data_IF_003883364324
#
_entry.id   IF_003883364324
#
_cell.length_a   1.000
_cell.length_b   1.000
_cell.length_c   1.000
_cell.angle_alpha   90.00
_cell.angle_beta   90.00
_cell.angle_gamma   90.00
#
_symmetry.space_group_name_H-M   'P 1'
#
loop_
_entity.id
_entity.type
_entity.pdbx_description
1 polymer ?
#
# COMPACT_ATOMS: atom_id res chain seq x y z
N UNK A 1 23.08 -12.03 -82.85
CA UNK A 1 24.60 -13.18 -81.95
C UNK A 1 24.76 -12.21 -80.44
N UNK A 2 24.30 -12.91 -79.45
CA UNK A 2 23.99 -12.92 -78.13
C UNK A 2 25.01 -12.07 -77.60
N UNK A 3 25.68 -11.32 -76.69
CA UNK A 3 25.52 -11.39 -75.13
C UNK A 3 25.33 -9.71 -74.63
N UNK A 4 24.62 -9.39 -73.67
CA UNK A 4 24.59 -9.27 -72.63
C UNK A 4 25.98 -8.70 -72.32
N UNK A 5 26.17 -7.36 -71.47
CA UNK A 5 25.70 -7.24 -70.25
C UNK A 5 27.03 -6.07 -69.89
N UNK A 6 26.11 -4.78 -69.08
CA UNK A 6 25.91 -4.94 -67.08
C UNK A 6 25.32 -4.02 -66.87
N UNK A 7 24.41 -4.18 -65.83
CA UNK A 7 23.41 -3.19 -65.14
C UNK A 7 24.03 -2.19 -64.30
N UNK A 8 23.68 -1.07 -64.52
CA UNK A 8 24.10 0.13 -63.19
C UNK A 8 23.45 -0.78 -61.68
N UNK A 9 24.06 -0.86 -60.85
CA UNK A 9 24.32 -1.41 -59.78
C UNK A 9 23.97 -0.04 -58.69
N UNK A 10 22.68 0.34 -58.81
CA UNK A 10 22.02 1.17 -57.73
C UNK A 10 22.19 0.50 -56.41
N UNK A 11 23.70 1.03 -55.97
CA UNK A 11 23.29 0.46 -54.27
C UNK A 11 22.35 0.82 -53.25
N UNK A 12 21.03 0.77 -53.59
CA UNK A 12 19.94 0.69 -52.48
C UNK A 12 20.54 0.26 -51.07
N UNK A 13 20.79 1.14 -50.25
CA UNK A 13 21.01 1.29 -49.12
C UNK A 13 19.73 0.41 -48.81
N UNK A 14 19.78 -0.97 -47.76
CA UNK A 14 19.37 -2.09 -47.26
C UNK A 14 19.07 -1.11 -45.58
N UNK A 15 18.81 -0.41 -45.15
CA UNK A 15 18.12 0.62 -44.41
C UNK A 15 17.27 -0.30 -43.80
N UNK A 16 17.40 -1.75 -43.19
CA UNK A 16 16.31 -2.69 -42.40
C UNK A 16 15.70 -1.86 -41.72
N UNK A 17 14.17 -1.87 -42.10
CA UNK A 17 13.43 -1.24 -41.37
C UNK A 17 13.68 -1.32 -39.85
N UNK A 18 14.05 -0.72 -38.87
CA UNK A 18 14.48 -0.53 -37.18
C UNK A 18 13.02 -0.64 -37.12
N UNK A 19 12.67 -1.28 -36.43
CA UNK A 19 11.26 -2.05 -35.63
C UNK A 19 11.44 -0.86 -34.27
N UNK A 20 12.43 -0.41 -34.04
CA UNK A 20 12.87 0.36 -32.59
C UNK A 20 11.50 1.25 -32.53
N UNK A 21 10.74 1.10 -31.86
CA UNK A 21 9.70 2.34 -31.12
C UNK A 21 10.40 2.32 -29.78
N UNK A 22 11.25 3.10 -29.07
CA UNK A 22 12.09 3.48 -27.93
C UNK A 22 13.04 3.49 -27.17
N UNK A 23 13.49 4.23 -26.10
CA UNK A 23 14.86 4.59 -25.98
C UNK A 23 14.52 3.89 -24.29
N UNK A 24 15.51 2.50 -23.81
CA UNK A 24 15.57 2.66 -22.59
C UNK A 24 15.82 0.94 -22.32
N UNK A 25 16.07 0.28 -20.86
CA UNK A 25 16.68 -0.70 -20.64
C UNK A 25 15.65 -2.36 -21.30
N UNK A 26 14.44 -2.18 -21.54
CA UNK A 26 13.58 -3.41 -21.63
C UNK A 26 12.95 -3.58 -23.37
N UNK A 27 13.88 -3.44 -24.42
CA UNK A 27 14.02 -3.45 -25.70
C UNK A 27 13.69 -4.79 -26.03
N UNK A 28 13.45 -6.11 -25.31
CA UNK A 28 13.67 -7.29 -25.98
C UNK A 28 11.91 -7.90 -25.31
N UNK A 29 10.99 -7.44 -25.14
CA UNK A 29 9.50 -7.61 -24.39
C UNK A 29 8.58 -6.96 -25.62
N UNK A 30 7.91 -8.08 -26.44
CA UNK A 30 6.76 -7.84 -27.07
C UNK A 30 6.37 -9.45 -27.72
N UNK A 31 4.99 -9.65 -26.76
CA UNK A 31 3.93 -10.60 -27.36
C UNK A 31 2.92 -10.02 -26.78
N UNK A 32 1.76 -9.74 -26.77
CA UNK A 32 0.60 -9.42 -26.25
C UNK A 32 -0.11 -7.84 -26.33
N UNK A 33 -1.10 -7.60 -26.66
CA UNK A 33 -1.89 -6.48 -26.84
C UNK A 33 -2.29 -4.94 -25.88
N UNK A 34 -0.98 -4.48 -25.55
CA UNK A 34 -1.51 -3.45 -24.91
C UNK A 34 -0.38 -2.05 -25.91
N UNK A 35 -1.11 -1.74 -26.77
CA UNK A 35 -0.82 -0.06 -27.66
C UNK A 35 -0.11 0.86 -26.29
N UNK A 36 0.83 1.19 -26.48
CA UNK A 36 1.48 2.47 -25.86
C UNK A 36 0.39 3.46 -25.82
N UNK A 37 -0.18 3.97 -25.15
CA UNK A 37 -1.69 5.27 -24.80
C UNK A 37 -2.94 4.04 -25.12
N UNK A 38 -3.61 3.43 -24.90
CA UNK A 38 -4.76 3.19 -23.77
C UNK A 38 -4.83 3.68 -22.46
N UNK A 39 -5.76 4.79 -22.70
CA UNK A 39 -5.67 5.50 -21.45
C UNK A 39 -6.06 4.13 -20.23
N UNK A 40 -5.62 4.15 -19.01
CA UNK A 40 -6.35 2.99 -18.51
C UNK A 40 -7.85 3.30 -18.05
N UNK A 41 -8.01 2.39 -18.16
CA UNK A 41 -9.77 2.05 -17.85
C UNK A 41 -9.89 2.99 -16.85
N UNK A 42 -11.12 3.51 -17.12
CA UNK A 42 -11.44 5.14 -16.13
C UNK A 42 -11.61 3.83 -14.52
N UNK A 43 -12.03 3.23 -14.62
CA UNK A 43 -11.76 2.30 -12.98
C UNK A 43 -10.85 1.46 -12.27
N UNK A 44 -9.44 2.01 -13.18
CA UNK A 44 -8.07 1.49 -12.90
C UNK A 44 -7.86 1.79 -11.68
N UNK A 45 -8.59 3.00 -11.19
CA UNK A 45 -8.10 3.84 -9.92
C UNK A 45 -9.35 3.77 -9.17
N UNK A 46 -10.40 3.00 -9.72
CA UNK A 46 -11.62 2.43 -8.53
C UNK A 46 -11.21 1.10 -8.23
N UNK A 47 -10.13 0.13 -8.22
CA UNK A 47 -9.93 -0.91 -8.35
C UNK A 47 -10.18 -1.20 -6.81
N UNK A 48 -11.41 -1.27 -6.43
CA UNK A 48 -11.89 -1.71 -4.72
C UNK A 48 -10.69 -3.32 -4.55
N UNK A 49 -10.59 -3.47 -3.04
CA UNK A 49 -9.83 -4.01 -3.59
C UNK A 49 -10.65 -5.19 -2.29
N UNK A 50 -10.09 -6.43 -3.47
CA UNK A 50 -11.08 -7.60 -3.29
C UNK A 50 -10.74 -7.94 -2.14
N UNK A 51 -11.57 -8.60 -0.80
CA UNK A 51 -11.27 -9.23 0.10
C UNK A 51 -10.94 -10.24 0.19
N UNK A 52 -10.11 -11.30 0.48
CA UNK A 52 -9.07 -12.42 0.91
C UNK A 52 -10.16 -13.21 1.25
N UNK A 53 -10.64 -14.31 1.13
CA UNK A 53 -11.30 -15.08 1.79
C UNK A 53 -10.93 -15.87 3.29
N UNK A 54 -9.54 -16.48 2.43
CA UNK A 54 -8.86 -17.27 3.34
C UNK A 54 -7.95 -16.43 4.95
N UNK A 55 -7.71 -14.72 4.90
CA UNK A 55 -7.52 -13.84 5.71
C UNK A 55 -8.20 -13.55 6.88
N UNK A 56 -7.20 -13.65 7.75
CA UNK A 56 -8.41 -13.28 8.61
C UNK A 56 -8.86 -12.50 9.17
N UNK A 57 -8.30 -11.28 8.56
CA UNK A 57 -9.10 -10.09 8.34
C UNK A 57 -9.72 -9.06 6.60
N UNK A 58 -9.87 -10.34 6.36
CA UNK A 58 -9.91 -9.85 4.48
C UNK A 58 -9.31 -9.44 3.77
N UNK A 59 -7.90 -9.08 4.42
CA UNK A 59 -6.87 -8.28 3.87
C UNK A 59 -5.78 -8.74 2.71
N UNK A 60 -5.33 -7.67 2.02
CA UNK A 60 -4.62 -7.85 1.18
C UNK A 60 -3.12 -7.74 1.83
N UNK A 61 -2.05 -9.00 2.72
CA UNK A 61 -0.76 -8.61 2.93
C UNK A 61 -0.39 -8.35 4.20
N UNK A 62 0.65 -8.23 4.61
CA UNK A 62 1.55 -8.21 5.78
C UNK A 62 1.64 -7.51 7.22
N UNK A 63 0.48 -6.47 7.03
CA UNK A 63 1.02 -5.15 8.10
C UNK A 63 0.78 -5.55 9.83
N UNK A 64 -0.13 -6.50 9.81
CA UNK A 64 -0.06 -6.78 11.49
C UNK A 64 0.49 -7.47 11.74
N UNK A 65 1.66 -7.78 10.86
CA UNK A 65 3.06 -9.09 11.90
C UNK A 65 4.45 -7.70 11.55
N UNK A 66 3.78 -6.65 11.63
CA UNK A 66 5.04 -5.27 11.33
C UNK A 66 5.54 -5.12 12.61
N UNK A 67 6.73 -5.88 12.60
CA UNK A 67 7.85 -6.17 14.07
C UNK A 67 7.58 -4.91 14.68
N UNK A 68 7.76 -3.63 14.53
CA UNK A 68 7.45 -2.64 14.97
C UNK A 68 6.47 -2.21 16.02
N UNK A 69 6.44 -1.50 16.84
CA UNK A 69 5.79 -0.51 17.90
C UNK A 69 5.75 0.91 17.84
N UNK A 70 4.43 1.54 17.65
CA UNK A 70 4.40 3.04 17.55
C UNK A 70 4.22 3.57 18.87
N UNK A 71 4.26 5.06 18.60
CA UNK A 71 3.87 6.27 20.03
C UNK A 71 2.68 5.61 20.44
N UNK A 72 2.66 5.41 21.85
CA UNK A 72 1.37 5.56 22.72
C UNK A 72 0.61 6.57 22.50
N UNK A 73 -0.79 6.41 22.07
CA UNK A 73 -1.84 7.86 22.25
C UNK A 73 -2.39 7.77 23.20
N UNK A 74 -3.04 6.27 23.43
CA UNK A 74 -3.93 6.24 24.81
C UNK A 74 -4.09 5.26 25.35
N UNK A 75 -4.16 5.10 26.37
CA UNK A 75 -4.13 3.57 27.55
C UNK A 75 -5.52 2.94 27.02
N UNK A 76 -6.26 3.54 26.80
CA UNK A 76 -7.66 3.09 26.73
C UNK A 76 -8.07 2.82 25.56
N UNK A 77 -8.41 1.47 25.02
CA UNK A 77 -8.90 0.83 23.56
C UNK A 77 -9.98 1.34 23.06
N UNK A 78 -10.77 1.94 21.69
CA UNK A 78 -11.60 2.67 21.13
C UNK A 78 -12.83 1.20 20.79
N UNK A 79 -13.96 2.14 20.90
CA UNK A 79 -15.23 0.91 20.82
C UNK A 79 -15.54 1.49 19.47
N UNK A 80 -15.51 0.79 18.19
CA UNK A 80 -15.39 1.49 16.77
C UNK A 80 -16.83 0.16 16.55
N UNK A 81 -17.92 0.95 15.96
CA UNK A 81 -18.87 0.09 14.90
C UNK A 81 -18.60 0.35 13.59
N UNK A 82 -18.14 -1.05 12.98
CA UNK A 82 -17.46 -1.23 11.65
C UNK A 82 -18.93 -1.62 10.43
N UNK A 83 -19.17 -1.18 9.63
CA UNK A 83 -20.10 -1.82 8.53
C UNK A 83 -19.48 -2.79 7.87
N UNK A 84 -20.56 -3.67 7.47
CA UNK A 84 -19.91 -5.08 6.36
C UNK A 84 -19.32 -4.29 5.21
N UNK A 85 -18.42 -4.82 4.53
CA UNK A 85 -17.65 -4.50 3.31
C UNK A 85 -17.24 -3.30 3.40
N UNK A 86 -16.86 -2.74 4.60
CA UNK A 86 -16.49 -1.30 4.39
C UNK A 86 -14.80 -1.31 4.96
N UNK A 87 -13.84 -0.84 4.15
CA UNK A 87 -12.26 -0.60 4.33
C UNK A 87 -12.24 0.15 5.63
N UNK A 88 -11.65 -0.20 6.95
CA UNK A 88 -10.96 0.60 7.76
C UNK A 88 -9.67 0.54 8.08
N UNK A 89 -9.07 2.02 8.25
CA UNK A 89 -7.46 1.66 8.22
C UNK A 89 -6.98 2.28 9.70
N UNK A 90 -6.66 1.02 10.59
CA UNK A 90 -6.29 1.37 12.00
C UNK A 90 -4.84 1.54 11.45
N UNK A 91 -4.52 3.11 12.73
CA UNK A 91 -3.47 3.18 13.08
C UNK A 91 -2.54 2.71 13.85
N UNK A 92 -1.46 2.33 12.69
CA UNK A 92 -0.25 1.59 13.90
C UNK A 92 1.15 2.43 14.48
N UNK A 93 1.00 3.45 13.64
CA UNK A 93 2.49 4.36 14.14
C UNK A 93 1.87 5.45 15.14
N UNK A 94 0.79 5.75 15.84
CA UNK A 94 0.44 6.29 16.86
C UNK A 94 -0.11 7.82 16.90
N UNK A 95 0.78 8.47 15.76
CA UNK A 95 0.62 10.02 15.31
C UNK A 95 -0.44 10.06 14.50
N UNK A 96 -1.32 9.54 14.19
CA UNK A 96 -2.46 10.42 13.50
C UNK A 96 -3.51 11.14 14.66
N UNK A 97 -3.90 12.35 13.69
CA UNK A 97 -5.33 12.74 14.55
C UNK A 97 -6.36 12.73 14.58
N UNK A 98 -6.90 11.49 13.99
CA UNK A 98 -8.31 10.34 13.84
C UNK A 98 -7.89 9.30 14.39
N UNK A 99 -7.60 9.39 15.58
CA UNK A 99 -7.15 7.90 16.63
C UNK A 99 -8.57 7.76 16.97
N UNK A 100 -9.21 5.57 16.68
CA UNK A 100 -7.89 5.33 16.21
C UNK A 100 -7.61 4.99 14.73
N UNK A 101 -8.36 5.32 13.73
CA UNK A 101 -7.94 5.15 12.45
C UNK A 101 -6.93 6.16 12.17
N UNK A 102 -6.46 5.86 10.56
CA UNK A 102 -5.47 6.41 10.15
C UNK A 102 -5.56 7.49 9.06
N UNK A 103 -4.97 8.70 9.41
CA UNK A 103 -5.60 9.57 8.60
C UNK A 103 -4.38 9.77 7.58
N UNK A 104 -3.28 9.37 7.17
CA UNK A 104 -2.08 8.84 6.31
C UNK A 104 -0.94 9.79 7.06
N UNK A 105 -1.09 10.14 8.16
CA UNK A 105 -0.25 11.26 8.62
C UNK A 105 1.62 10.44 9.27
N UNK A 106 1.55 9.14 8.46
CA UNK A 106 2.56 8.16 8.96
C UNK A 106 3.61 8.10 7.42
N UNK A 107 3.34 8.92 6.61
CA UNK A 107 3.77 9.38 5.07
C UNK A 107 4.73 10.72 5.63
N UNK A 108 4.20 11.08 6.15
CA UNK A 108 4.72 12.66 6.24
C UNK A 108 6.20 12.80 6.99
N UNK A 109 6.98 13.57 6.50
CA UNK A 109 8.44 14.04 6.81
C UNK A 109 8.19 14.13 8.17
N UNK A 110 7.39 14.90 9.10
CA UNK A 110 7.49 14.55 10.12
C UNK A 110 6.89 13.89 11.40
N UNK A 111 6.91 12.62 10.70
CA UNK A 111 7.09 11.19 11.22
C UNK A 111 8.00 10.91 11.51
N UNK A 112 8.68 10.15 12.71
CA UNK A 112 10.07 9.15 12.55
C UNK A 112 9.74 8.41 11.55
N UNK A 113 11.16 8.15 10.82
CA UNK A 113 10.58 6.84 9.72
C UNK A 113 10.40 5.26 9.95
N UNK A 114 9.78 5.36 10.26
CA UNK A 114 8.83 4.01 11.49
C UNK A 114 8.57 3.19 10.10
N UNK A 115 8.66 2.13 9.90
CA UNK A 115 8.27 1.00 8.64
C UNK A 115 6.83 0.43 8.94
N UNK A 116 6.26 0.91 10.05
CA UNK A 116 4.90 0.58 10.15
C UNK A 116 3.70 1.43 9.42
N UNK A 117 3.11 0.19 8.86
CA UNK A 117 2.29 0.72 7.89
C UNK A 117 0.66 0.80 8.49
N UNK A 118 -0.65 1.35 7.83
CA UNK A 118 -1.77 0.95 8.70
C UNK A 118 -2.33 -0.30 8.23
N UNK A 119 -2.94 -0.78 9.55
CA UNK A 119 -3.58 -2.40 9.04
C UNK A 119 -4.55 -1.93 8.45
N UNK A 120 -5.43 -1.99 7.62
CA UNK A 120 -6.43 -2.33 6.76
C UNK A 120 -7.53 -3.76 7.36
N UNK A 121 -8.54 -3.19 7.80
CA UNK A 121 -9.74 -4.19 8.19
C UNK A 121 -10.97 -3.98 7.63
N UNK A 122 -11.34 -5.29 6.69
CA UNK A 122 -12.76 -5.34 6.31
C UNK A 122 -13.65 -6.27 6.65
N UNK A 123 -14.68 -6.22 7.33
CA UNK A 123 -15.70 -6.94 8.51
C UNK A 123 -16.37 -7.42 7.31
N UNK A 124 -16.79 -9.06 7.56
CA UNK A 124 -17.58 -9.57 7.05
C UNK A 124 -19.34 -9.20 7.40
N UNK A 125 -19.04 -8.58 8.28
CA UNK A 125 -20.85 -8.47 8.93
C UNK A 125 -20.61 -7.18 9.66
N UNK A 126 -21.82 -6.30 10.05
CA UNK A 126 -21.80 -4.99 10.91
C UNK A 126 -21.46 -5.80 12.14
N UNK A 127 -20.46 -5.28 12.69
CA UNK A 127 -19.97 -5.68 13.99
C UNK A 127 -19.55 -4.23 14.83
N UNK A 128 -19.28 -4.51 16.28
CA UNK A 128 -18.61 -3.63 16.96
C UNK A 128 -17.42 -4.26 17.87
N UNK A 129 -16.10 -3.21 17.50
CA UNK A 129 -15.13 -3.99 18.39
C UNK A 129 -14.19 -2.82 18.96
N UNK A 130 -13.09 -3.46 19.30
CA UNK A 130 -12.23 -2.79 20.38
C UNK A 130 -11.32 -2.69 19.79
N UNK A 131 -10.67 -1.22 19.41
CA UNK A 131 -9.88 -1.17 18.74
C UNK A 131 -8.33 -0.73 19.98
N UNK A 132 -7.10 -1.22 19.24
CA UNK A 132 -6.25 -0.48 20.21
C UNK A 132 -5.99 0.49 19.79
N UNK A 133 -5.67 1.33 20.96
CA UNK A 133 -5.28 2.87 20.84
C UNK A 133 -3.49 3.24 21.43
N UNK A 134 -2.99 2.36 22.22
CA UNK A 134 -2.25 2.39 22.92
C UNK A 134 -0.71 1.74 21.38
N UNK A 135 -0.95 0.96 20.20
CA UNK A 135 0.08 0.75 19.67
C UNK A 135 1.07 -0.10 20.11
N UNK A 136 0.76 -1.12 21.27
CA UNK A 136 1.64 -1.88 21.93
C UNK A 136 1.25 -3.43 21.65
N UNK A 137 -0.03 -3.67 21.11
CA UNK A 137 -0.82 -5.31 21.32
C UNK A 137 0.09 -5.99 20.40
N UNK A 138 0.09 -7.16 20.83
CA UNK A 138 0.66 -8.18 19.96
C UNK A 138 -0.37 -8.76 18.82
N UNK A 139 -2.10 -8.53 18.74
CA UNK A 139 -2.83 -8.62 18.19
C UNK A 139 -3.36 -7.44 17.16
N UNK A 140 -2.65 -7.65 16.63
CA UNK A 140 -2.76 -5.81 15.51
C UNK A 140 -4.43 -6.61 14.91
N UNK A 141 -5.14 -5.67 14.55
CA UNK A 141 -5.52 -4.23 15.16
C UNK A 141 -6.58 -4.04 16.91
N UNK A 142 -6.55 -5.38 17.03
CA UNK A 142 -7.74 -5.48 17.91
C UNK A 142 -7.07 -5.27 19.58
N UNK A 143 -7.28 -4.67 20.59
CA UNK A 143 -7.46 -4.83 22.04
C UNK A 143 -7.06 -5.98 22.85
N UNK A 144 -5.71 -6.47 23.30
CA UNK A 144 -5.19 -7.82 23.83
C UNK A 144 -4.96 -7.38 25.39
N UNK A 145 -5.51 -6.27 25.86
CA UNK A 145 -5.30 -6.18 27.35
C UNK A 145 -3.91 -5.26 27.35
N UNK A 146 -2.91 -5.55 26.45
CA UNK A 146 -1.32 -5.37 26.89
C UNK A 146 -1.30 -3.62 27.25
N UNK A 147 -2.66 -2.64 27.26
CA UNK A 147 -2.08 -1.56 27.37
C UNK A 147 -2.18 -1.06 28.98
N UNK A 148 -2.76 -2.62 29.84
CA UNK A 148 -2.33 -2.27 31.38
C UNK A 148 -1.25 -2.54 31.96
N UNK A 149 -0.15 -2.89 31.01
CA UNK A 149 0.98 -2.99 31.98
C UNK A 149 1.91 -1.82 31.33
N UNK A 150 1.58 -0.72 30.65
CA UNK A 150 2.31 -0.06 29.80
C UNK A 150 2.00 1.44 30.33
N UNK A 151 3.47 1.48 31.34
CA UNK A 151 3.25 3.19 31.53
C UNK A 151 3.86 4.35 30.70
N UNK A 152 3.45 5.50 30.37
CA UNK A 152 3.54 6.49 29.90
C UNK A 152 4.45 7.26 30.51
N UNK A 153 5.60 7.61 30.18
CA UNK A 153 6.74 8.39 30.44
C UNK A 153 6.50 9.97 30.46
N UNK A 154 5.81 10.37 29.34
CA UNK A 154 5.46 11.61 28.37
C UNK A 154 4.52 12.21 29.53
N UNK A 155 3.31 11.80 30.72
CA UNK A 155 3.22 12.52 31.65
C UNK A 155 3.52 12.60 32.56
N UNK A 156 4.80 12.14 33.62
CA UNK A 156 5.22 12.08 34.00
C UNK A 156 6.03 13.40 34.42
N UNK A 157 6.53 13.59 32.84
CA UNK A 157 8.06 14.49 33.43
C UNK A 157 6.96 16.00 32.68
N UNK A 158 6.93 16.71 34.00
CA UNK A 158 6.43 18.23 34.01
C UNK A 158 5.11 18.56 33.81
N UNK A 159 3.99 18.34 34.25
CA UNK A 159 3.03 19.26 34.40
C UNK A 159 2.69 20.55 35.47
N UNK A 160 4.01 20.33 36.41
CA UNK A 160 3.92 21.04 37.53
C UNK A 160 5.52 21.68 38.25
N UNK A 161 6.53 21.06 37.26
CA UNK A 161 7.61 21.54 36.94
C UNK A 161 7.86 23.03 36.84
#
# INVERSE_FOLDING_TARGET
>A
MVRQSALARTAVSLASFSQKTGFGPNRLYRKGVHFVGTEPDVLKYHLLQDKKPNEPYGLQGNNHLLPGKGKIHSRLPVKVHMKKDKVYAWCSCGYSGNQPLCDGTHNSIRVPDLKLKPVRFIPDKDITVWLCNCKQTKNRPFCDGSHKQIVDKDKTDGLFD
#
